data_IF_712392005727
#
_entry.id   IF_712392005727
#
_cell.length_a   1.000
_cell.length_b   1.000
_cell.length_c   1.000
_cell.angle_alpha   90.00
_cell.angle_beta   90.00
_cell.angle_gamma   90.00
#
_symmetry.space_group_name_H-M   'P 1'
#
loop_
_entity.id
_entity.type
_entity.pdbx_description
1 polymer ?
#
# COMPACT_ATOMS: atom_id res chain seq x y z
N UNK A 1 -5.03 14.82 -17.19
CA UNK A 1 -4.82 13.44 -18.16
C UNK A 1 -3.91 12.31 -17.02
N UNK A 2 -3.40 12.81 -15.90
CA UNK A 2 -2.62 11.97 -14.89
C UNK A 2 -3.65 11.83 -13.65
N UNK A 3 -4.28 12.24 -13.40
CA UNK A 3 -5.15 12.42 -12.09
C UNK A 3 -6.27 10.91 -11.80
N UNK A 4 -6.89 10.36 -13.02
CA UNK A 4 -7.49 9.24 -13.28
C UNK A 4 -6.92 8.20 -13.40
N UNK A 5 -5.58 8.01 -13.64
CA UNK A 5 -4.22 7.15 -14.16
C UNK A 5 -3.84 6.59 -12.95
N UNK A 6 -3.68 8.22 -12.05
CA UNK A 6 -2.86 7.49 -10.63
C UNK A 6 -4.45 6.99 -9.82
N UNK A 7 -5.34 7.11 -9.96
CA UNK A 7 -6.43 6.70 -9.31
C UNK A 7 -6.54 5.30 -9.75
N UNK A 8 -6.48 4.65 -10.76
CA UNK A 8 -6.97 3.43 -11.51
C UNK A 8 -5.50 2.64 -10.68
N UNK A 9 -4.40 3.36 -10.60
CA UNK A 9 -3.19 2.41 -9.88
C UNK A 9 -3.22 2.25 -8.37
N UNK A 10 -3.73 3.07 -7.75
CA UNK A 10 -3.94 3.11 -6.63
C UNK A 10 -5.18 1.80 -6.33
N UNK A 11 -6.64 1.31 -6.85
CA UNK A 11 -7.04 0.91 -6.76
C UNK A 11 -6.80 -1.08 -7.39
N UNK A 12 -5.61 -0.32 -8.34
CA UNK A 12 -4.88 -1.87 -8.22
C UNK A 12 -4.36 -2.18 -7.00
N UNK A 13 -3.28 -1.09 -6.62
CA UNK A 13 -2.76 -2.12 -5.46
C UNK A 13 -3.42 -2.24 -4.33
N UNK A 14 -4.76 -1.70 -3.70
CA UNK A 14 -5.82 -2.12 -3.06
C UNK A 14 -5.76 -3.29 -3.11
N UNK A 15 -6.40 -3.87 -4.20
CA UNK A 15 -6.85 -5.34 -4.53
C UNK A 15 -5.58 -6.17 -4.33
N UNK A 16 -4.49 -5.61 -5.31
CA UNK A 16 -3.56 -6.65 -4.79
C UNK A 16 -3.46 -6.94 -3.32
N UNK A 17 -3.20 -5.94 -2.60
CA UNK A 17 -2.57 -6.03 -1.25
C UNK A 17 -4.08 -6.74 -0.57
N UNK A 18 -5.16 -6.90 -0.84
CA UNK A 18 -6.23 -7.67 -0.35
C UNK A 18 -6.44 -9.34 -0.38
N UNK A 19 -6.08 -9.45 -1.65
CA UNK A 19 -5.43 -10.63 -2.19
C UNK A 19 -4.00 -11.18 -1.44
N UNK A 20 -3.22 -10.56 -1.29
CA UNK A 20 -2.13 -11.11 -0.46
C UNK A 20 -2.31 -11.72 1.08
N UNK A 21 -2.99 -10.55 1.53
CA UNK A 21 -3.23 -10.38 3.02
C UNK A 21 -4.30 -12.20 2.88
N UNK A 22 -5.25 -11.91 2.15
CA UNK A 22 -6.20 -13.12 2.05
C UNK A 22 -5.42 -14.38 2.07
N UNK A 23 -4.61 -14.76 0.85
CA UNK A 23 -3.67 -15.77 0.12
C UNK A 23 -2.99 -16.30 1.54
N UNK A 24 -1.83 -14.95 2.23
CA UNK A 24 -1.05 -15.22 3.22
C UNK A 24 -1.34 -15.18 4.34
N UNK A 25 -2.46 -14.92 5.02
CA UNK A 25 -2.85 -14.69 6.69
C UNK A 25 -1.63 -14.00 7.33
N UNK A 26 -0.76 -12.57 6.88
CA UNK A 26 0.28 -12.10 7.68
C UNK A 26 -0.16 -11.77 9.01
N UNK A 27 0.82 -12.18 10.18
CA UNK A 27 0.26 -11.93 11.43
C UNK A 27 0.20 -10.41 11.77
N UNK A 28 -0.26 -9.89 12.84
CA UNK A 28 -0.70 -8.58 13.19
C UNK A 28 1.17 -7.90 13.47
N UNK A 29 1.26 -6.87 13.41
CA UNK A 29 2.49 -6.35 13.14
C UNK A 29 3.41 -6.59 12.15
N UNK A 30 3.24 -7.31 11.00
CA UNK A 30 3.83 -7.52 9.69
C UNK A 30 4.05 -5.72 8.92
N UNK A 31 5.32 -5.73 9.23
CA UNK A 31 5.81 -4.82 8.39
C UNK A 31 5.66 -4.65 6.60
N UNK A 32 4.54 -3.77 6.47
CA UNK A 32 4.39 -4.02 4.75
C UNK A 32 4.98 -2.49 4.08
N UNK A 33 7.27 -2.74 3.28
CA UNK A 33 7.83 -2.12 2.85
C UNK A 33 7.24 -1.88 1.71
N UNK A 34 6.79 -0.31 1.51
CA UNK A 34 6.61 0.43 -0.12
C UNK A 34 7.07 1.68 -0.39
N UNK A 35 7.45 2.18 -1.17
CA UNK A 35 7.99 3.42 -1.73
C UNK A 35 7.07 4.27 -1.95
N UNK A 36 7.43 5.36 -1.84
CA UNK A 36 6.61 6.83 -1.47
C UNK A 36 5.53 6.93 -3.04
N UNK A 37 5.73 6.29 -3.48
CA UNK A 37 4.63 6.44 -5.02
C UNK A 37 3.45 6.43 -4.63
N UNK A 38 2.97 7.63 -5.26
CA UNK A 38 1.16 8.29 -5.59
C UNK A 38 0.31 7.08 -5.17
N UNK A 39 0.52 5.64 -5.19
CA UNK A 39 -0.43 4.75 -5.56
C UNK A 39 -0.43 3.80 -4.17
N UNK A 40 0.88 3.57 -3.35
CA UNK A 40 0.98 3.76 -2.06
C UNK A 40 0.96 4.60 -0.80
N UNK A 41 1.81 6.08 -1.17
CA UNK A 41 1.38 6.96 -0.31
C UNK A 41 -0.15 7.36 -0.15
N UNK A 42 -1.33 6.96 -0.66
CA UNK A 42 -2.49 7.06 -0.36
C UNK A 42 -3.01 7.13 1.34
N UNK A 43 -3.83 7.77 1.42
CA UNK A 43 -4.65 7.54 2.58
C UNK A 43 -5.46 6.37 2.82
N UNK A 44 -5.88 5.91 1.53
CA UNK A 44 -7.06 4.40 1.70
C UNK A 44 -6.27 3.45 1.45
N UNK A 45 -4.54 3.57 0.88
CA UNK A 45 -3.41 2.21 1.05
C UNK A 45 -3.40 2.22 2.53
N UNK A 46 -3.17 3.48 3.08
CA UNK A 46 -2.65 2.84 4.46
C UNK A 46 -3.73 2.61 5.55
N UNK A 47 -5.32 3.31 5.46
CA UNK A 47 -6.19 2.48 6.14
C UNK A 47 -6.19 1.06 5.46
N UNK A 48 -5.89 0.64 4.82
CA UNK A 48 -6.18 -0.67 4.13
C UNK A 48 -5.23 -1.88 4.93
N UNK A 49 -3.98 -1.14 5.10
CA UNK A 49 -3.14 -2.05 5.99
C UNK A 49 -2.98 -1.85 7.17
N UNK A 50 -3.61 -0.44 8.20
CA UNK A 50 -4.35 -0.29 9.48
C UNK A 50 -5.55 -1.89 9.27
N UNK A 51 -6.07 -1.72 9.03
CA UNK A 51 -7.46 -2.55 8.93
C UNK A 51 -6.80 -4.28 8.99
N UNK A 52 -5.89 -4.31 8.33
CA UNK A 52 -5.37 -6.01 8.24
C UNK A 52 -4.13 -6.30 9.32
N UNK A 53 -3.98 -4.88 10.05
CA UNK A 53 -3.04 -5.00 10.92
C UNK A 53 -1.27 -5.19 10.84
N UNK A 54 -1.40 -4.73 9.68
CA UNK A 54 -0.24 -4.22 9.14
C UNK A 54 0.67 -3.17 9.63
N UNK A 55 1.89 -2.91 9.65
CA UNK A 55 2.44 -1.65 9.90
C UNK A 55 3.29 -0.98 8.46
N UNK A 56 3.09 0.24 8.52
CA UNK A 56 3.74 0.66 7.29
C UNK A 56 5.37 1.24 7.29
N UNK A 57 6.16 0.55 6.81
CA UNK A 57 7.39 1.36 6.81
C UNK A 57 7.87 2.11 5.70
N UNK A 58 8.05 3.35 5.34
CA UNK A 58 8.14 3.79 3.98
C UNK A 58 9.95 4.08 3.99
N UNK A 59 10.67 3.56 2.78
CA UNK A 59 11.92 4.13 2.56
C UNK A 59 12.32 5.13 2.40
N UNK A 60 13.27 6.69 3.01
CA UNK A 60 13.35 7.63 2.80
C UNK A 60 13.60 8.11 1.56
N UNK A 61 13.82 9.01 1.08
CA UNK A 61 13.87 10.21 -0.42
C UNK A 61 15.15 9.08 -0.46
N UNK A 62 15.04 8.74 -2.09
CA UNK A 62 15.99 7.89 -2.62
C UNK A 62 16.92 9.29 -3.21
N UNK A 63 18.24 9.56 -2.35
CA UNK A 63 18.81 10.59 -2.73
C UNK A 63 19.58 10.56 -4.48
N UNK A 64 19.38 10.66 -5.36
CA UNK A 64 20.02 10.95 -6.18
C UNK A 64 20.28 12.43 -6.92
#
# INVERSE_FOLDING_TARGET
RAMVSDRMKRDLAIRALDMAVALRQPPKGCIHHTDRGSQYFSGDYHKRLSKHGCEVSMSGKGNF
#
